data_IF_505963507752
#
_entry.id   IF_505963507752
#
_cell.length_a   1.000
_cell.length_b   1.000
_cell.length_c   1.000
_cell.angle_alpha   90.00
_cell.angle_beta   90.00
_cell.angle_gamma   90.00
#
_symmetry.space_group_name_H-M   'P 1'
#
loop_
_entity.id
_entity.type
_entity.pdbx_description
1 polymer ?
#
# COMPACT_ATOMS: atom_id res chain seq x y z
N UNK A 1 32.97 -9.52 0.56
CA UNK A 1 32.47 -10.22 0.65
C UNK A 1 31.73 -10.09 -0.05
N UNK A 2 31.96 -9.86 -0.15
CA UNK A 2 31.54 -10.19 0.28
C UNK A 2 30.89 -10.33 -0.29
N UNK A 3 30.82 -9.84 -0.22
CA UNK A 3 30.25 -10.27 -0.58
C UNK A 3 29.31 -10.03 -0.54
N UNK A 4 29.48 -9.61 -1.02
CA UNK A 4 28.28 -9.67 -0.74
C UNK A 4 28.67 -9.42 -0.70
N UNK A 5 27.80 -9.23 -0.99
CA UNK A 5 27.67 -9.14 -0.91
C UNK A 5 26.90 -8.99 -1.40
N UNK A 6 27.21 -9.00 -1.82
CA UNK A 6 26.27 -8.68 -1.75
C UNK A 6 26.06 -9.21 -2.15
N UNK A 7 25.82 -9.13 -2.28
CA UNK A 7 24.75 -8.77 -2.35
C UNK A 7 24.41 -8.59 -2.60
N UNK A 8 24.10 -8.48 -3.11
CA UNK A 8 23.41 -8.10 -3.44
C UNK A 8 22.98 -8.17 -3.55
N UNK A 9 22.32 -8.40 -3.97
CA UNK A 9 21.82 -8.41 -4.11
C UNK A 9 21.15 -8.78 -4.59
N UNK A 10 20.75 -9.23 -4.59
CA UNK A 10 19.80 -9.29 -4.83
C UNK A 10 18.68 -9.59 -4.29
N UNK A 11 18.87 -9.12 -3.97
CA UNK A 11 18.21 -8.40 -3.21
C UNK A 11 17.25 -7.75 -3.29
N UNK A 12 17.10 -7.77 -3.43
CA UNK A 12 15.60 -6.61 -3.59
C UNK A 12 15.19 -6.61 -2.49
N UNK A 13 14.53 -7.94 -2.32
CA UNK A 13 13.13 -8.47 -1.57
C UNK A 13 13.57 -8.01 -0.76
N UNK A 14 14.96 -8.55 0.10
CA UNK A 14 15.36 -8.75 1.53
C UNK A 14 15.76 -6.98 1.66
N UNK A 15 15.56 -5.90 1.04
CA UNK A 15 15.47 -4.36 1.55
C UNK A 15 14.22 -3.60 1.62
N UNK A 16 12.99 -4.46 1.68
CA UNK A 16 11.98 -4.39 1.52
C UNK A 16 11.60 -3.64 3.66
N UNK A 17 10.67 -2.98 3.46
CA UNK A 17 10.14 -2.48 4.60
C UNK A 17 9.10 -3.62 5.12
N UNK A 18 8.61 -3.55 6.61
CA UNK A 18 7.64 -4.21 6.68
C UNK A 18 6.42 -3.35 6.22
N UNK A 19 6.71 -2.09 6.20
CA UNK A 19 5.64 -1.42 5.42
C UNK A 19 5.32 -1.52 3.78
N UNK A 20 6.52 -1.79 3.10
CA UNK A 20 6.24 -2.40 2.00
C UNK A 20 5.70 -3.33 1.81
N UNK A 21 6.60 -4.68 2.36
CA UNK A 21 5.68 -5.98 2.49
C UNK A 21 3.95 -5.71 2.55
N UNK A 22 3.86 -5.08 3.53
CA UNK A 22 2.15 -5.20 3.93
C UNK A 22 1.40 -4.86 2.92
N UNK A 23 2.07 -3.75 2.20
CA UNK A 23 1.44 -2.72 1.25
C UNK A 23 1.33 -3.99 -0.33
N UNK A 24 2.45 -4.38 -0.55
CA UNK A 24 2.20 -5.88 -1.34
C UNK A 24 1.27 -6.90 -1.43
N UNK A 25 0.85 -7.43 0.03
CA UNK A 25 0.21 -8.08 -0.07
C UNK A 25 -1.25 -7.47 0.09
N UNK A 26 -1.33 -5.97 0.46
CA UNK A 26 -2.68 -5.37 -0.13
C UNK A 26 -3.31 -5.65 -1.29
N UNK A 27 -2.19 -5.20 -2.26
CA UNK A 27 -2.39 -5.17 -3.62
C UNK A 27 -2.54 -6.76 -3.78
N UNK A 28 -2.05 -7.84 -3.58
CA UNK A 28 -2.81 -9.39 -3.77
C UNK A 28 -4.37 -9.29 -3.51
N UNK A 29 -4.89 -8.89 -2.18
CA UNK A 29 -6.15 -8.99 -1.92
C UNK A 29 -7.25 -8.43 -2.96
N UNK A 30 -6.82 -7.72 -3.86
CA UNK A 30 -7.49 -7.38 -5.15
C UNK A 30 -8.82 -6.51 -4.30
N UNK A 31 -8.46 -5.32 -3.79
CA UNK A 31 -9.38 -4.56 -3.10
C UNK A 31 -10.00 -4.06 -4.17
N UNK A 32 -11.39 -3.56 -4.05
CA UNK A 32 -12.14 -2.56 -4.90
C UNK A 32 -11.85 -1.37 -4.71
N UNK A 33 -11.21 -0.50 -5.92
CA UNK A 33 -11.13 0.48 -6.27
C UNK A 33 -12.24 1.78 -6.20
N UNK A 34 -13.37 1.14 -6.08
CA UNK A 34 -14.62 2.25 -6.11
C UNK A 34 -14.80 2.15 -4.59
N UNK A 35 -14.53 1.22 -3.40
CA UNK A 35 -14.89 1.24 -2.27
C UNK A 35 -14.13 1.72 -1.16
N UNK A 36 -13.16 1.37 -1.40
CA UNK A 36 -11.73 1.49 0.07
C UNK A 36 -10.24 2.06 -0.58
N UNK A 37 -9.96 2.73 -1.78
CA UNK A 37 -8.77 3.24 -2.33
C UNK A 37 -9.29 3.79 -3.82
N UNK A 38 -8.48 4.83 -3.71
CA UNK A 38 -8.64 5.71 -5.56
C UNK A 38 -7.30 5.65 -5.51
N UNK A 39 -6.81 6.04 -6.80
CA UNK A 39 -5.49 6.63 -7.41
C UNK A 39 -6.04 7.69 -8.49
N UNK A 40 -5.42 8.99 -8.23
CA UNK A 40 -5.48 10.03 -8.90
C UNK A 40 -4.53 10.90 -9.11
N UNK A 41 -4.04 11.51 -9.94
CA UNK A 41 -3.17 12.86 -10.11
C UNK A 41 -1.63 11.82 -9.46
N UNK A 42 -1.28 10.39 -9.39
CA UNK A 42 -0.11 10.47 -8.80
C UNK A 42 -0.17 9.91 -7.90
N UNK A 43 -1.57 10.21 -6.42
CA UNK A 43 -1.60 9.59 -5.22
C UNK A 43 -2.68 8.37 -5.67
N UNK A 44 -2.28 8.10 -3.87
CA UNK A 44 -3.02 6.43 -3.72
C UNK A 44 -3.80 7.29 -2.29
N UNK A 45 -4.94 7.16 -2.34
CA UNK A 45 -5.76 7.47 -1.46
C UNK A 45 -6.51 6.40 -0.96
N UNK A 46 -6.19 6.26 0.54
CA UNK A 46 -6.25 4.89 0.79
C UNK A 46 -7.06 5.20 2.26
N UNK A 47 -8.96 4.53 2.46
CA UNK A 47 -9.34 4.42 3.34
C UNK A 47 -8.73 3.27 4.14
N UNK A 48 -7.67 3.45 5.54
CA UNK A 48 -7.08 2.70 5.55
C UNK A 48 -7.56 2.13 7.01
N UNK A 49 -8.57 2.76 7.61
CA UNK A 49 -9.20 2.06 8.45
C UNK A 49 -9.76 0.70 7.89
N UNK A 50 -10.90 0.57 6.80
CA UNK A 50 -11.17 -0.53 6.11
C UNK A 50 -10.46 -1.49 5.52
N UNK A 51 -9.23 -0.65 5.30
CA UNK A 51 -8.24 -1.99 4.64
C UNK A 51 -7.20 -2.55 5.56
N UNK A 52 -7.18 -1.57 6.25
CA UNK A 52 -6.87 -2.19 7.10
C UNK A 52 -7.45 -3.78 8.43
N UNK A 53 -8.69 -3.70 8.13
CA UNK A 53 -9.57 -4.73 9.05
C UNK A 53 -9.68 -5.74 7.25
N UNK A 54 -9.94 -5.26 6.66
CA UNK A 54 -9.66 -6.91 5.43
C UNK A 54 -8.33 -7.42 5.56
N UNK A 55 -7.52 -6.52 5.84
CA UNK A 55 -6.10 -7.06 5.07
C UNK A 55 -5.94 -7.81 6.45
N UNK A 56 -6.35 -7.94 7.94
CA UNK A 56 -5.85 -8.79 8.99
C UNK A 56 -7.06 -9.88 8.94
N UNK A 57 -7.92 -9.71 7.73
CA UNK A 57 -8.66 -10.99 7.70
C UNK A 57 -8.38 -11.56 6.74
N UNK A 58 -7.60 -11.22 5.88
CA UNK A 58 -7.01 -11.80 4.46
C UNK A 58 -5.94 -13.10 5.14
N UNK A 59 -4.60 -12.35 5.76
CA UNK A 59 -3.79 -12.84 6.25
C UNK A 59 -4.44 -13.82 7.39
N UNK A 60 -5.65 -14.18 7.63
CA UNK A 60 -5.83 -15.29 8.49
C UNK A 60 -6.34 -16.08 7.59
N UNK A 61 -7.14 -15.51 6.51
CA UNK A 61 -8.42 -16.65 6.00
C UNK A 61 -7.23 -17.71 4.89
N UNK A 62 -5.92 -16.48 4.50
CA UNK A 62 -4.76 -17.71 3.56
C UNK A 62 -3.47 -17.94 3.96
N UNK A 63 -3.43 -18.03 5.58
CA UNK A 63 -2.10 -18.36 6.34
C UNK A 63 -1.09 -17.37 6.13
N UNK A 64 -1.56 -16.10 5.46
CA UNK A 64 -0.29 -15.19 4.94
C UNK A 64 1.00 -15.25 6.31
N UNK A 65 2.20 -16.02 6.01
CA UNK A 65 3.02 -15.88 6.69
C UNK A 65 4.07 -14.31 6.29
N UNK A 66 4.84 -14.38 7.28
CA UNK A 66 5.96 -12.80 7.53
C UNK A 66 5.27 -12.38 8.75
N UNK A 67 6.42 -10.81 9.02
CA UNK A 67 6.18 -10.22 9.90
C UNK A 67 4.79 -8.97 9.37
N UNK A 68 4.35 -8.59 10.50
CA UNK A 68 3.19 -7.92 10.33
C UNK A 68 2.93 -6.59 11.14
N UNK A 69 3.00 -5.83 11.01
CA UNK A 69 2.44 -4.72 11.93
C UNK A 69 1.54 -4.43 12.67
N UNK A 70 1.03 -3.98 13.96
CA UNK A 70 -0.51 -3.76 14.24
C UNK A 70 -1.03 -2.44 13.33
N UNK A 71 -2.15 -2.05 13.32
CA UNK A 71 -2.77 -0.57 12.78
C UNK A 71 -1.72 0.15 13.05
N UNK A 72 -1.52 0.64 14.31
CA UNK A 72 -1.26 1.77 14.93
C UNK A 72 0.49 1.92 14.33
N UNK A 73 1.51 0.63 14.56
CA UNK A 73 2.21 0.84 14.05
C UNK A 73 2.70 1.12 12.69
N UNK A 74 1.93 0.84 11.69
CA UNK A 74 1.61 0.80 10.59
C UNK A 74 1.66 1.87 9.95
N UNK A 75 0.67 2.96 11.10
CA UNK A 75 0.41 4.37 10.87
C UNK A 75 1.69 4.94 11.07
N UNK A 76 2.23 4.70 12.21
CA UNK A 76 3.50 5.24 12.68
C UNK A 76 4.89 5.49 11.88
N UNK A 77 4.71 4.24 10.68
CA UNK A 77 5.86 3.56 10.07
C UNK A 77 5.12 4.48 8.85
N UNK A 78 4.54 4.39 8.27
CA UNK A 78 3.43 4.86 7.00
C UNK A 78 4.34 6.52 7.58
N UNK A 79 4.15 7.47 8.15
CA UNK A 79 4.74 8.51 8.25
C UNK A 79 5.97 9.02 8.33
N UNK A 80 6.27 7.90 8.60
CA UNK A 80 8.20 7.99 8.06
C UNK A 80 8.93 7.77 7.01
N UNK A 81 7.85 7.48 5.76
CA UNK A 81 8.30 7.23 4.39
C UNK A 81 8.54 8.29 3.36
N UNK A 82 9.10 8.08 2.57
CA UNK A 82 9.41 8.97 1.74
C UNK A 82 8.29 9.40 0.80
N UNK A 83 7.45 8.18 0.52
CA UNK A 83 6.15 8.30 -0.28
C UNK A 83 4.96 8.52 0.34
N UNK A 84 5.18 9.26 1.64
CA UNK A 84 3.88 9.38 2.20
C UNK A 84 3.61 10.83 2.32
N UNK A 85 1.95 11.45 2.08
CA UNK A 85 1.62 12.88 1.83
C UNK A 85 0.82 13.10 2.86
N UNK A 86 -0.15 12.23 2.97
CA UNK A 86 -1.19 12.80 4.55
C UNK A 86 -1.68 11.83 4.94
N UNK A 87 -1.88 12.38 6.06
CA UNK A 87 -2.65 10.97 7.28
C UNK A 87 -4.41 11.44 7.31
N UNK A 88 -5.46 12.08 6.49
CA UNK A 88 -6.34 12.84 6.94
C UNK A 88 -6.65 13.42 6.11
N UNK A 89 -7.16 12.83 4.74
CA UNK A 89 -7.30 13.75 3.64
C UNK A 89 -8.50 13.16 3.24
N UNK A 90 -10.29 14.16 3.49
CA UNK A 90 -11.20 13.54 2.88
C UNK A 90 -11.22 13.27 1.40
N UNK A 91 -11.84 12.49 0.98
CA UNK A 91 -11.36 12.03 -0.27
C UNK A 91 -12.94 11.30 -0.32
N UNK A 92 -14.00 11.95 -1.60
CA UNK A 92 -14.73 10.54 -2.16
C UNK A 92 -14.23 9.34 -2.69
N UNK A 93 -14.65 8.37 -1.99
CA UNK A 93 -13.89 6.96 -3.02
C UNK A 93 -15.59 6.44 -3.16
N UNK A 94 -16.10 6.73 -4.70
CA UNK A 94 -17.34 5.88 -5.21
C UNK A 94 -18.50 7.13 -4.55
N UNK A 95 -19.09 6.49 -3.60
CA UNK A 95 -20.72 7.60 -3.55
C UNK A 95 -20.08 8.38 -1.91
N UNK A 96 -19.30 7.65 -1.20
CA UNK A 96 -18.81 8.54 0.04
C UNK A 96 -17.62 9.07 -0.01
N UNK A 97 -17.65 9.86 1.28
CA UNK A 97 -16.45 10.37 1.43
C UNK A 97 -15.47 9.57 2.55
N UNK A 98 -14.41 9.34 2.86
CA UNK A 98 -13.68 9.03 4.05
C UNK A 98 -12.32 9.70 4.21
N UNK A 99 -12.29 9.39 5.33
CA UNK A 99 -10.94 9.93 5.99
C UNK A 99 -9.48 9.46 5.37
N UNK A 100 -8.92 9.77 4.21
CA UNK A 100 -7.68 8.64 3.83
C UNK A 100 -6.49 9.13 4.31
N UNK A 101 -6.01 8.34 3.94
CA UNK A 101 -4.25 8.02 4.08
C UNK A 101 -3.63 8.49 2.55
N UNK A 102 -3.05 8.91 2.30
CA UNK A 102 -2.09 9.50 0.81
C UNK A 102 -1.02 9.23 0.85
N UNK A 103 -0.60 8.48 -0.03
CA UNK A 103 0.97 7.94 -0.56
C UNK A 103 0.80 8.57 -2.04
N UNK A 104 2.18 8.75 -2.40
CA UNK A 104 2.44 8.68 -3.72
C UNK A 104 2.71 7.51 -4.60
N UNK A 105 1.59 7.49 -5.17
CA UNK A 105 1.39 5.87 -6.07
C UNK A 105 3.27 5.57 -6.77
N UNK A 106 3.66 6.78 -7.36
CA UNK A 106 4.51 6.16 -8.77
C UNK A 106 6.08 6.06 -7.45
N UNK A 107 5.79 6.87 -6.19
CA UNK A 107 7.07 6.25 -5.59
C UNK A 107 7.15 4.78 -4.66
N UNK A 108 5.65 4.92 -4.25
CA UNK A 108 5.31 3.46 -3.65
C UNK A 108 6.16 2.10 -4.34
N UNK A 109 5.42 2.59 -5.20
CA UNK A 109 5.71 1.57 -7.23
C UNK A 109 7.42 1.13 -7.38
N UNK A 110 7.92 1.84 -7.06
CA UNK A 110 9.38 1.97 -7.01
C UNK A 110 10.17 1.07 -6.25
N UNK A 111 9.19 0.71 -4.82
CA UNK A 111 9.71 -0.08 -3.65
C UNK A 111 9.13 -1.18 -3.47
N UNK A 112 8.34 -1.42 -3.93
CA UNK A 112 7.25 -2.74 -3.87
C UNK A 112 6.36 -2.88 -5.41
N UNK A 113 5.87 -4.22 -4.92
CA UNK A 113 4.91 -4.46 -6.04
C UNK A 113 3.77 -4.16 -5.97
N UNK A 114 3.25 -3.05 -6.07
CA UNK A 114 1.46 -2.76 -6.04
C UNK A 114 0.57 -2.73 -6.91
N UNK A 115 0.88 -3.34 -8.22
CA UNK A 115 0.25 -3.57 -9.31
C UNK A 115 -0.73 -4.26 -8.89
N UNK A 116 -1.12 -4.91 -7.97
CA UNK A 116 -3.02 -5.40 -7.77
C UNK A 116 -3.84 -4.29 -7.79
N UNK A 117 -3.10 -3.00 -7.22
CA UNK A 117 -3.70 -1.53 -6.98
C UNK A 117 -4.26 -1.09 -8.39
N UNK A 118 -5.42 -0.45 -9.01
CA UNK A 118 -6.10 -0.26 -10.21
C UNK A 118 -6.16 1.40 -10.05
N UNK A 119 -5.20 1.98 -11.08
CA UNK A 119 -5.84 3.13 -11.06
C UNK A 119 -7.10 3.21 -11.75
N UNK A 120 -8.08 4.49 -11.05
CA UNK A 120 -9.28 4.77 -10.60
C UNK A 120 -9.53 6.21 -11.69
N UNK A 121 -8.65 6.97 -12.00
CA UNK A 121 -8.65 8.20 -12.84
C UNK A 121 -8.67 7.85 -13.98
N UNK A 122 -8.35 6.89 -14.84
CA UNK A 122 -8.20 6.53 -16.32
C UNK A 122 -9.33 7.07 -17.11
N UNK A 123 -8.89 8.18 -18.07
CA UNK A 123 -9.89 8.58 -19.22
C UNK A 123 -9.80 7.48 -20.35
N UNK A 124 -11.39 7.11 -20.34
CA UNK A 124 -11.29 6.39 -21.73
C UNK A 124 -11.25 7.07 -23.10
N UNK A 125 -10.05 7.11 -22.93
CA UNK A 125 -9.64 7.20 -23.99
C UNK A 125 -10.15 7.58 -25.17
N UNK A 126 -10.46 7.83 -24.91
CA UNK A 126 -10.99 7.96 -25.48
C UNK A 126 -11.19 8.04 -26.30
#
# INVERSE_FOLDING_TARGET
EFAAKDYLLDGDTSNKSVVEQTFEVMARMKLDPKTVYCIEGGKLYLWLTQIYDLYTKYRKDYAVVGETLTYAQFKKQLQHTEYFIASNEQKRIGTENHRCWVVDSELLAKRCDVTGFEVTDIQPLM
#
